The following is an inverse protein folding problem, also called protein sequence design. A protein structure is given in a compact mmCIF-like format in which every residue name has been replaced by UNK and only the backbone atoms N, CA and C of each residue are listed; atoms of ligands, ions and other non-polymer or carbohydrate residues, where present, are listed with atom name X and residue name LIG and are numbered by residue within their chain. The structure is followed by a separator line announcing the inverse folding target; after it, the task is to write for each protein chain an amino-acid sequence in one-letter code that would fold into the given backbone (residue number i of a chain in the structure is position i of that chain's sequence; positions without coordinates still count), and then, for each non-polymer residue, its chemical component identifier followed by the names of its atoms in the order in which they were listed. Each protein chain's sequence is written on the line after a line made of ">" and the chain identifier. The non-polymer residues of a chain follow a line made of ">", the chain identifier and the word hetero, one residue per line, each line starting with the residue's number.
data_IF_219930972619
#
_entry.id   IF_219930972619
#
_cell.length_a   1.000
_cell.length_b   1.000
_cell.length_c   1.000
_cell.angle_alpha   90.00
_cell.angle_beta   90.00
_cell.angle_gamma   90.00
#
_symmetry.space_group_name_H-M   'P 1'
#
loop_
_entity.id
_entity.type
_entity.pdbx_description
1 polymer ?
#
# COMPACT_ATOMS: atom_id res chain seq x y z
N UNK A 1 -26.10 -54.95 29.54
CA UNK A 1 -25.12 -53.60 29.72
C UNK A 1 -24.82 -53.25 28.35
N UNK A 2 -25.38 -52.08 27.52
CA UNK A 2 -25.09 -51.35 26.40
C UNK A 2 -24.01 -50.46 26.81
N UNK A 3 -23.09 -50.36 26.41
CA UNK A 3 -22.32 -49.46 25.53
C UNK A 3 -22.40 -48.25 26.12
N UNK A 4 -21.20 -47.89 27.25
CA UNK A 4 -20.79 -46.51 27.18
C UNK A 4 -19.45 -46.21 26.69
N UNK A 5 -20.00 -46.24 24.93
CA UNK A 5 -18.57 -45.98 24.16
C UNK A 5 -18.87 -44.04 24.66
N UNK A 6 -17.19 -43.62 24.35
CA UNK A 6 -16.84 -42.71 24.89
C UNK A 6 -17.75 -41.54 24.17
N UNK A 7 -17.96 -40.85 25.19
CA UNK A 7 -18.29 -39.60 25.07
C UNK A 7 -17.02 -38.51 25.01
N UNK A 8 -16.15 -38.79 24.26
CA UNK A 8 -14.99 -37.98 24.17
C UNK A 8 -15.60 -36.22 24.00
N UNK A 9 -15.86 -35.60 25.47
CA UNK A 9 -16.12 -34.27 25.67
C UNK A 9 -14.54 -33.61 24.92
N UNK A 10 -14.53 -33.53 23.08
CA UNK A 10 -13.98 -32.38 22.67
C UNK A 10 -14.07 -31.58 23.61
N UNK A 11 -13.21 -30.50 23.90
CA UNK A 11 -13.55 -28.96 24.74
C UNK A 11 -13.88 -28.42 23.37
N UNK A 12 -15.06 -27.53 24.35
CA UNK A 12 -15.69 -27.24 23.00
C UNK A 12 -14.87 -25.69 22.47
N UNK A 13 -13.62 -25.41 22.94
CA UNK A 13 -12.64 -24.77 22.53
C UNK A 13 -12.23 -25.20 21.77
N UNK A 14 -12.06 -26.37 21.68
CA UNK A 14 -10.92 -26.88 20.32
C UNK A 14 -12.05 -26.95 19.12
N UNK A 15 -13.18 -27.76 19.24
CA UNK A 15 -14.30 -27.26 18.07
C UNK A 15 -14.50 -25.81 17.51
N UNK A 16 -15.13 -24.69 18.43
CA UNK A 16 -14.70 -23.80 17.86
C UNK A 16 -13.50 -23.01 17.77
N UNK A 17 -12.17 -23.28 17.71
CA UNK A 17 -10.73 -23.20 17.32
C UNK A 17 -10.93 -23.75 15.74
N UNK A 18 -11.37 -25.17 15.89
CA UNK A 18 -11.34 -25.57 14.10
C UNK A 18 -12.44 -25.41 13.60
N UNK A 19 -13.20 -24.63 14.07
CA UNK A 19 -14.49 -23.77 13.13
C UNK A 19 -14.00 -22.86 12.64
N UNK A 20 -13.28 -21.82 13.92
CA UNK A 20 -12.61 -20.44 13.41
C UNK A 20 -11.02 -20.41 12.30
N UNK A 21 -10.67 -21.63 12.54
CA UNK A 21 -9.27 -21.92 11.33
C UNK A 21 -10.09 -22.59 10.04
N UNK A 22 -10.95 -22.89 9.99
CA UNK A 22 -11.55 -23.39 8.64
C UNK A 22 -12.13 -21.90 8.12
N UNK A 23 -13.01 -21.51 8.64
CA UNK A 23 -13.68 -20.16 8.57
C UNK A 23 -12.32 -19.01 7.65
N UNK A 24 -11.16 -19.21 8.81
CA UNK A 24 -10.21 -18.35 8.12
C UNK A 24 -9.23 -18.88 7.20
N UNK A 25 -8.94 -20.11 7.13
CA UNK A 25 -8.57 -20.51 5.81
C UNK A 25 -9.52 -20.71 4.39
N UNK A 26 -10.53 -21.06 4.72
CA UNK A 26 -11.71 -20.14 3.85
C UNK A 26 -11.69 -19.02 2.84
N UNK A 27 -11.54 -17.80 4.34
CA UNK A 27 -11.58 -16.52 3.65
C UNK A 27 -10.14 -15.88 3.68
N UNK A 28 -9.29 -16.72 3.32
CA UNK A 28 -7.81 -16.43 2.67
C UNK A 28 -7.37 -17.09 1.05
N UNK A 29 -8.10 -18.42 0.99
CA UNK A 29 -8.21 -18.86 0.15
C UNK A 29 -8.34 -18.01 -1.08
N UNK A 30 -7.67 -17.80 -2.42
CA UNK A 30 -8.04 -16.96 -3.18
C UNK A 30 -8.97 -17.10 -4.04
N UNK A 31 -10.21 -16.71 -4.80
CA UNK A 31 -10.70 -17.10 -6.15
C UNK A 31 -9.66 -16.99 -7.06
N UNK A 32 -10.52 -17.18 -8.13
CA UNK A 32 -9.59 -17.46 -9.83
C UNK A 32 -9.43 -15.70 -10.30
N UNK A 33 -9.91 -14.60 -9.66
CA UNK A 33 -9.88 -13.49 -10.20
C UNK A 33 -8.37 -12.93 -9.14
N UNK A 34 -8.70 -13.37 -7.54
CA UNK A 34 -7.53 -13.03 -7.04
C UNK A 34 -6.28 -13.84 -6.83
N UNK A 35 -6.76 -14.83 -7.48
CA UNK A 35 -5.02 -15.49 -8.24
C UNK A 35 -4.33 -14.83 -9.12
N UNK A 36 -5.13 -14.21 -9.69
CA UNK A 36 -4.78 -13.33 -11.23
C UNK A 36 -3.87 -12.39 -10.21
N UNK A 37 -5.16 -10.93 -9.82
CA UNK A 37 -4.27 -10.02 -9.20
C UNK A 37 -2.79 -10.61 -7.97
N UNK A 38 -3.20 -11.95 -7.28
CA UNK A 38 -1.51 -12.03 -6.88
C UNK A 38 -0.23 -12.76 -7.70
N UNK A 39 -0.72 -13.24 -8.75
CA UNK A 39 0.30 -12.92 -9.54
C UNK A 39 0.63 -12.30 -10.26
N UNK A 40 -0.02 -11.34 -10.65
CA UNK A 40 0.80 -10.04 -11.23
C UNK A 40 0.98 -9.05 -10.61
N UNK A 41 0.40 -9.02 -9.01
CA UNK A 41 1.43 -8.27 -8.00
C UNK A 41 2.98 -9.12 -8.05
N UNK A 42 2.83 -10.46 -7.59
CA UNK A 42 4.27 -11.14 -8.09
C UNK A 42 5.19 -10.77 -8.93
N UNK A 43 4.54 -10.76 -10.64
CA UNK A 43 5.27 -10.32 -11.27
C UNK A 43 5.96 -9.03 -11.08
N UNK A 44 4.76 -7.99 -10.57
CA UNK A 44 5.25 -6.69 -10.44
C UNK A 44 6.46 -6.44 -8.89
N UNK A 45 6.70 -7.38 -8.34
CA UNK A 45 7.67 -6.91 -7.53
C UNK A 45 8.74 -7.73 -8.01
N UNK A 46 8.70 -8.72 -9.09
CA UNK A 46 10.36 -9.06 -9.73
C UNK A 46 10.46 -8.32 -10.65
N UNK A 47 9.66 -7.65 -11.85
CA UNK A 47 10.05 -6.63 -12.51
C UNK A 47 10.46 -5.39 -12.17
N UNK A 48 10.23 -4.63 -10.85
CA UNK A 48 10.61 -3.79 -9.81
C UNK A 48 11.99 -3.83 -9.73
N UNK A 49 12.33 -4.76 -9.14
CA UNK A 49 13.56 -5.51 -8.48
C UNK A 49 14.07 -5.08 -9.97
N UNK A 50 13.96 -5.93 -10.92
CA UNK A 50 15.17 -6.45 -12.04
C UNK A 50 15.33 -4.94 -12.48
N UNK A 51 14.33 -4.06 -13.02
CA UNK A 51 14.34 -2.71 -13.47
C UNK A 51 15.27 -1.82 -12.63
N UNK A 52 14.97 -2.01 -11.34
CA UNK A 52 15.64 -1.16 -10.35
C UNK A 52 17.39 -1.41 -11.06
N UNK A 53 17.86 -2.60 -11.03
CA UNK A 53 19.38 -2.94 -10.78
C UNK A 53 20.22 -2.83 -12.46
N UNK A 54 18.79 -3.06 -13.86
CA UNK A 54 19.44 -2.51 -14.93
C UNK A 54 19.24 -1.18 -15.52
N UNK A 55 20.70 -0.68 -15.51
CA UNK A 55 20.95 0.63 -16.33
C UNK A 55 20.03 0.95 -16.94
N UNK A 56 19.82 2.26 -17.22
CA UNK A 56 18.73 3.17 -17.87
C UNK A 56 17.32 2.38 -17.99
N UNK A 57 17.23 1.31 -17.66
CA UNK A 57 15.46 0.74 -17.31
C UNK A 57 14.91 1.37 -15.97
N UNK A 58 15.80 1.75 -15.17
CA UNK A 58 15.50 2.70 -13.80
C UNK A 58 15.21 3.58 -14.13
N UNK A 59 15.33 4.08 -15.14
CA UNK A 59 14.68 5.90 -15.72
C UNK A 59 12.92 5.37 -15.92
N UNK A 60 12.52 4.67 -16.10
CA UNK A 60 10.84 4.14 -16.32
C UNK A 60 10.34 4.14 -15.37
N UNK A 61 11.25 3.48 -14.09
CA UNK A 61 10.65 3.26 -12.92
C UNK A 61 11.04 5.15 -11.82
N UNK A 62 11.63 5.95 -12.87
CA UNK A 62 11.58 7.27 -12.10
C UNK A 62 10.63 8.03 -11.34
N UNK A 63 9.62 8.54 -12.42
CA UNK A 63 8.15 8.72 -12.32
C UNK A 63 7.31 8.16 -11.10
N UNK A 64 7.49 7.31 -11.00
CA UNK A 64 7.10 6.13 -9.92
C UNK A 64 7.41 6.27 -8.53
N UNK A 65 8.88 6.44 -8.61
CA UNK A 65 10.19 6.56 -7.61
C UNK A 65 9.44 7.90 -6.78
N UNK A 66 9.47 9.23 -7.74
CA UNK A 66 8.85 10.03 -7.14
C UNK A 66 7.73 10.83 -6.58
N UNK A 67 7.01 10.11 -7.20
CA UNK A 67 5.36 9.44 -6.53
C UNK A 67 5.48 8.55 -5.07
N UNK A 68 6.04 7.81 -5.00
CA UNK A 68 6.20 7.41 -3.58
C UNK A 68 6.97 8.31 -2.95
N UNK A 69 7.98 8.77 -3.25
CA UNK A 69 8.86 9.87 -2.39
C UNK A 69 7.49 11.06 -2.02
N UNK A 70 6.76 11.01 -3.10
CA UNK A 70 5.69 12.49 -2.79
C UNK A 70 5.03 11.41 -1.29
N UNK A 71 4.27 10.23 -1.50
CA UNK A 71 3.26 9.94 -0.10
C UNK A 71 4.74 9.61 1.03
N UNK A 72 5.74 10.11 0.80
CA UNK A 72 6.45 9.45 2.52
C UNK A 72 6.87 11.30 2.99
N UNK A 73 7.01 12.25 2.11
CA UNK A 73 7.13 13.62 2.09
C UNK A 73 5.67 14.19 2.76
N UNK A 74 4.75 13.67 2.20
CA UNK A 74 2.88 13.87 2.48
C UNK A 74 3.19 13.25 4.17
N UNK A 75 3.16 12.29 4.32
CA UNK A 75 3.02 12.45 5.73
C UNK A 75 3.53 12.60 7.09
N UNK A 76 5.02 12.97 6.78
CA UNK A 76 5.26 14.29 7.81
C UNK A 76 4.48 15.29 7.69
N UNK A 77 4.58 15.99 6.30
CA UNK A 77 3.52 17.40 6.40
C UNK A 77 1.75 17.01 7.23
N UNK A 78 1.50 15.97 7.47
CA UNK A 78 0.41 15.56 7.31
C UNK A 78 0.21 15.34 9.01
N UNK A 79 1.42 14.31 9.72
CA UNK A 79 1.70 14.23 10.78
C UNK A 79 2.02 15.56 11.71
N UNK A 80 2.77 16.37 10.78
CA UNK A 80 3.28 17.75 11.28
C UNK A 80 1.80 18.71 11.72
N UNK A 81 1.30 18.61 10.70
CA UNK A 81 -0.48 19.10 10.72
C UNK A 81 -1.12 19.23 12.09
N UNK A 82 -1.10 17.58 11.48
CA UNK A 82 -2.35 17.15 13.26
C UNK A 82 -1.34 17.27 14.74
N UNK A 83 0.28 17.21 14.79
CA UNK A 83 1.25 17.93 15.84
C UNK A 83 1.14 19.72 16.18
N UNK A 84 0.47 20.30 15.32
CA UNK A 84 0.87 21.80 14.94
C UNK A 84 2.17 22.19 14.60
N UNK A 85 2.89 21.67 13.53
CA UNK A 85 3.20 22.32 12.98
C UNK A 85 3.31 22.99 11.76
N UNK A 86 4.41 23.70 11.29
CA UNK A 86 3.53 24.54 10.73
C UNK A 86 4.41 24.36 8.91
N UNK A 87 3.88 24.12 7.63
CA UNK A 87 4.42 23.48 6.79
C UNK A 87 5.25 24.48 5.69
N UNK A 88 6.16 24.56 5.95
CA UNK A 88 6.89 25.39 4.63
C UNK A 88 7.09 25.27 3.72
N UNK A 89 7.79 24.06 2.92
CA UNK A 89 7.48 23.25 1.91
C UNK A 89 7.82 22.28 2.03
N UNK A 90 7.32 21.77 0.43
CA UNK A 90 7.82 19.92 0.23
C UNK A 90 8.07 19.98 -1.06
N UNK A 91 9.76 19.47 -0.83
CA UNK A 91 10.75 19.30 -2.25
C UNK A 91 10.62 18.14 -2.74
N UNK A 92 10.61 17.82 -3.90
CA UNK A 92 11.21 16.53 -4.25
C UNK A 92 11.99 16.56 -5.68
N UNK A 93 13.40 16.09 -5.04
CA UNK A 93 14.26 16.49 -5.38
C UNK A 93 15.10 15.09 -6.27
N UNK A 94 15.34 15.68 -7.83
CA UNK A 94 15.37 14.43 -8.65
C UNK A 94 16.76 13.27 -8.59
N UNK A 95 17.68 13.85 -7.62
CA UNK A 95 18.64 13.94 -7.36
C UNK A 95 18.94 12.88 -5.39
N UNK A 96 18.42 14.03 -5.21
CA UNK A 96 18.35 13.93 -3.42
C UNK A 96 17.02 13.28 -3.08
N UNK A 97 15.95 13.17 -3.48
CA UNK A 97 14.66 12.46 -2.84
C UNK A 97 13.82 13.48 -2.75
N UNK A 98 13.45 13.38 -1.12
CA UNK A 98 12.41 14.60 -0.78
C UNK A 98 12.81 14.77 0.51
N UNK A 99 11.77 16.12 0.41
CA UNK A 99 12.30 16.56 1.69
C UNK A 99 11.19 18.04 2.15
N UNK A 100 10.90 17.67 3.49
CA UNK A 100 9.69 18.44 3.91
C UNK A 100 10.56 19.72 5.61
N UNK A 101 10.04 20.89 4.54
CA UNK A 101 10.67 21.90 5.73
C UNK A 101 9.49 22.13 6.68
N UNK A 102 9.76 22.15 7.90
CA UNK A 102 8.10 22.25 8.86
C UNK A 102 9.41 22.82 10.36
N UNK A 103 8.03 23.60 10.97
CA UNK A 103 8.59 24.26 11.86
C UNK A 103 7.39 24.23 13.01
N UNK A 104 7.73 23.36 14.24
CA UNK A 104 6.91 22.95 15.31
C UNK A 104 6.45 21.80 15.10
N UNK A 105 5.39 20.93 15.92
CA UNK A 105 5.38 19.76 15.69
C UNK A 105 6.13 18.58 16.53
N UNK A 106 6.00 17.52 16.59
CA UNK A 106 6.38 16.72 17.65
C UNK A 106 6.78 15.34 16.87
N UNK A 107 8.88 16.09 17.06
CA UNK A 107 9.48 14.83 16.15
C UNK A 107 9.37 13.65 16.36
N UNK A 108 8.62 13.10 17.74
CA UNK A 108 8.92 11.60 17.92
C UNK A 108 7.30 10.92 16.93
N UNK A 109 6.69 11.92 16.70
CA UNK A 109 5.43 10.99 15.70
C UNK A 109 5.75 11.75 13.89
N UNK A 110 6.09 12.79 13.63
CA UNK A 110 6.52 12.91 12.40
C UNK A 110 7.95 12.40 11.80
N UNK A 111 9.10 12.27 12.36
CA UNK A 111 10.27 11.23 11.73
C UNK A 111 9.75 10.23 11.19
N UNK A 112 9.17 8.86 12.13
CA UNK A 112 8.58 7.69 11.68
C UNK A 112 7.30 8.07 10.46
N UNK A 113 6.57 9.27 10.39
CA UNK A 113 5.32 9.29 9.76
C UNK A 113 5.97 9.07 8.03
N UNK A 114 6.94 9.59 7.52
CA UNK A 114 7.58 8.86 6.07
C UNK A 114 7.24 7.59 5.80
N UNK A 115 8.49 6.97 6.33
CA UNK A 115 8.19 5.38 6.10
C UNK A 115 7.06 4.82 6.22
N UNK A 116 6.02 4.92 7.77
CA UNK A 116 5.01 4.51 8.17
C UNK A 116 3.71 4.40 7.58
N UNK A 117 3.69 6.16 6.85
CA UNK A 117 2.16 6.93 6.02
C UNK A 117 2.62 5.69 5.28
N UNK A 118 3.78 6.20 3.90
CA UNK A 118 3.95 5.64 2.73
C UNK A 118 3.75 3.76 2.53
N UNK A 119 4.34 3.86 3.30
CA UNK A 119 3.95 2.21 3.37
C UNK A 119 2.59 1.74 3.48
N UNK A 120 1.96 2.36 4.79
CA UNK A 120 0.50 2.50 4.54
C UNK A 120 -0.35 2.65 3.58
N UNK A 121 -0.16 3.94 3.30
CA UNK A 121 -0.77 4.27 1.29
C UNK A 121 -0.76 3.32 0.82
N UNK A 122 0.49 2.89 0.49
CA UNK A 122 0.61 1.21 -0.33
C UNK A 122 0.16 0.13 -0.21
N UNK A 123 -0.34 -0.35 0.82
CA UNK A 123 -0.79 -1.45 1.38
C UNK A 123 -2.22 -0.94 1.33
N UNK A 124 -2.98 -0.03 1.66
CA UNK A 124 -4.49 0.69 1.12
C UNK A 124 -4.70 0.32 -0.48
N UNK A 125 -3.89 0.80 -1.00
CA UNK A 125 -3.49 0.70 -2.72
C UNK A 125 -4.08 -0.61 -2.52
N UNK A 126 -3.15 -1.51 -2.47
CA UNK A 126 -2.76 -2.85 -3.00
C UNK A 126 -4.18 -3.40 -2.51
N UNK A 127 -4.84 -3.14 -1.53
CA UNK A 127 -5.63 -3.83 -0.72
C UNK A 127 -7.12 -3.58 -2.20
N UNK A 128 -7.20 -1.77 -2.16
CA UNK A 128 -8.08 -1.58 -3.23
C UNK A 128 -7.96 -2.15 -4.69
N UNK A 129 -6.35 -2.73 -4.85
CA UNK A 129 -6.25 -3.24 -6.21
C UNK A 129 -7.27 -4.70 -6.45
N UNK A 130 -7.82 -5.16 -5.65
CA UNK A 130 -8.22 -6.62 -5.54
C UNK A 130 -9.60 -6.42 -6.11
N UNK A 131 -10.40 -5.10 -6.20
CA UNK A 131 -11.30 -4.84 -6.62
C UNK A 131 -11.52 -3.52 -7.39
N UNK A 132 -12.01 -3.61 -8.74
CA UNK A 132 -12.39 -2.57 -10.03
C UNK A 132 -13.08 -1.37 -9.83
N UNK A 133 -14.13 -1.51 -8.40
CA UNK A 133 -14.82 -0.39 -7.94
C UNK A 133 -14.10 0.51 -6.63
N UNK A 134 -13.39 -0.58 -6.10
CA UNK A 134 -12.23 -0.02 -5.01
C UNK A 134 -11.05 0.63 -5.13
N UNK A 135 -11.06 0.32 -6.40
CA UNK A 135 -9.84 1.12 -7.21
C UNK A 135 -10.38 2.70 -7.68
N UNK A 136 -11.63 2.80 -8.34
CA UNK A 136 -11.82 3.42 -8.89
C UNK A 136 -11.81 4.64 -7.63
N UNK A 137 -12.81 4.30 -6.60
CA UNK A 137 -12.47 5.10 -4.78
C UNK A 137 -11.32 5.60 -4.95
N UNK A 138 -10.58 4.69 -4.58
CA UNK A 138 -8.96 4.95 -4.34
C UNK A 138 -8.35 5.79 -5.00
N UNK A 139 -8.53 5.73 -6.79
CA UNK A 139 -7.68 7.06 -7.47
C UNK A 139 -8.68 8.01 -6.86
N UNK A 140 -10.13 7.83 -6.43
CA UNK A 140 -10.42 9.46 -6.64
C UNK A 140 -9.59 9.98 -5.69
N UNK A 141 -9.39 8.98 -4.11
CA UNK A 141 -8.60 9.41 -3.01
C UNK A 141 -7.21 10.32 -3.04
N UNK A 142 -6.67 9.33 -4.38
CA UNK A 142 -5.32 9.44 -4.86
C UNK A 142 -5.26 10.89 -5.31
N UNK A 143 -6.29 11.60 -6.44
CA UNK A 143 -6.51 13.22 -6.54
C UNK A 143 -6.40 13.88 -5.65
N UNK A 144 -7.21 13.63 -4.58
CA UNK A 144 -7.07 14.83 -3.41
C UNK A 144 -6.00 14.75 -2.82
N UNK A 145 -5.03 13.65 -2.64
CA UNK A 145 -3.79 13.52 -2.23
C UNK A 145 -2.83 14.46 -3.20
N UNK A 146 -3.08 13.86 -4.20
CA UNK A 146 -2.47 14.94 -5.33
C UNK A 146 -2.50 16.81 -5.04
N UNK A 147 -3.90 16.86 -4.88
CA UNK A 147 -3.92 17.99 -5.37
C UNK A 147 -3.47 19.20 -3.67
N UNK A 148 -3.87 18.31 -2.50
CA UNK A 148 -2.59 18.66 -1.79
C UNK A 148 -1.24 18.67 -1.06
N UNK A 149 -0.51 17.77 -2.13
CA UNK A 149 1.18 17.60 -2.74
C UNK A 149 1.11 18.53 -3.27
N UNK A 150 0.30 19.13 -4.34
CA UNK A 150 0.58 20.36 -5.43
C UNK A 150 0.54 21.78 -4.63
N UNK A 151 -0.37 21.65 -3.78
CA UNK A 151 -0.30 22.47 -2.89
C UNK A 151 0.86 23.26 -1.69
N UNK A 152 1.71 22.08 -1.41
CA UNK A 152 3.06 22.53 -0.85
C UNK A 152 4.10 22.77 -1.53
N UNK A 153 4.21 21.28 -2.67
CA UNK A 153 4.99 21.50 -3.62
C UNK A 153 4.94 22.14 -4.77
N UNK A 154 3.76 23.09 -4.80
CA UNK A 154 3.62 23.65 -6.17
C UNK A 154 5.49 24.69 -6.73
N UNK A 155 6.01 25.16 -6.22
CA UNK A 155 7.69 25.34 -6.31
C UNK A 155 8.37 24.82 -7.27
N UNK A 156 8.06 23.93 -6.82
CA UNK A 156 8.87 22.57 -8.14
C UNK A 156 8.19 22.24 -8.96
N UNK A 157 8.69 22.50 -10.27
CA UNK A 157 8.05 22.18 -11.86
C UNK A 157 8.01 20.85 -11.95
N UNK A 158 9.02 19.98 -11.73
CA UNK A 158 9.35 18.77 -11.99
C UNK A 158 7.37 18.09 -11.14
N UNK A 159 7.23 18.36 -9.71
CA UNK A 159 6.10 18.07 -9.41
C UNK A 159 5.12 18.03 -9.99
N UNK A 160 4.59 19.37 -10.60
CA UNK A 160 3.28 19.83 -11.67
C UNK A 160 3.86 18.74 -12.50
N UNK A 161 4.52 18.22 -13.61
CA UNK A 161 4.98 17.56 -14.70
C UNK A 161 4.78 16.07 -14.01
N UNK A 162 5.06 15.83 -12.78
CA UNK A 162 5.01 14.46 -12.27
C UNK A 162 3.40 14.13 -12.40
N UNK A 163 2.53 14.81 -11.67
CA UNK A 163 1.14 14.86 -10.79
C UNK A 163 0.48 15.09 -12.16
N UNK A 164 0.38 16.07 -13.18
CA UNK A 164 -0.22 15.95 -14.14
C UNK A 164 -0.39 14.58 -14.85
N UNK A 165 1.10 13.86 -15.20
CA UNK A 165 0.87 12.86 -16.00
C UNK A 165 0.18 11.97 -15.22
N UNK A 166 0.75 11.53 -13.76
CA UNK A 166 -0.11 10.35 -13.17
C UNK A 166 -1.11 10.59 -12.97
N UNK A 167 -2.02 11.98 -12.97
CA UNK A 167 -3.48 11.98 -13.16
C UNK A 167 -3.99 11.97 -14.68
N UNK A 168 -3.63 12.38 -15.34
CA UNK A 168 -3.94 11.78 -16.97
C UNK A 168 -3.66 10.60 -17.18
N UNK A 169 -2.73 9.53 -16.65
CA UNK A 169 -2.55 7.57 -16.56
C UNK A 169 -3.82 7.98 -15.78
N UNK A 170 -3.72 8.04 -14.83
CA UNK A 170 -4.89 7.62 -13.87
C UNK A 170 -6.53 7.73 -14.69
N UNK A 171 -6.92 8.92 -15.23
CA UNK A 171 -8.15 9.15 -16.14
C UNK A 171 -8.16 8.48 -17.41
N UNK A 172 -6.99 8.58 -18.20
CA UNK A 172 -6.48 7.53 -19.34
C UNK A 172 -7.60 5.92 -18.88
N UNK A 173 -6.76 5.72 -17.64
CA UNK A 173 -7.28 3.87 -17.38
C UNK A 173 -8.46 4.03 -16.71
N UNK A 174 -9.26 4.84 -16.30
CA UNK A 174 -10.40 4.93 -15.72
C UNK A 174 -11.10 4.36 -16.83
N UNK A 175 -10.99 4.44 -17.64
CA UNK A 175 -11.76 4.49 -18.95
C UNK A 175 -11.74 3.32 -19.88
N UNK A 176 -10.24 2.81 -19.37
CA UNK A 176 -9.92 1.85 -20.50
C UNK A 176 -10.68 0.08 -19.45
N UNK A 177 -11.43 -0.60 -20.74
CA UNK A 177 -11.74 -1.61 -20.09
C UNK A 177 -12.51 -1.61 -18.87
N UNK A 178 -13.20 -0.94 -18.72
CA UNK A 178 -14.27 -0.86 -17.90
C UNK A 178 -13.47 -0.48 -16.46
N UNK A 179 -12.38 0.11 -16.82
CA UNK A 179 -11.46 0.45 -15.51
C UNK A 179 -10.67 -0.80 -15.29
N UNK A 180 -11.02 -1.98 -15.81
CA UNK A 180 -9.59 -3.01 -15.30
C UNK A 180 -8.38 -2.20 -15.21
N UNK A 181 -7.76 -1.53 -16.22
CA UNK A 181 -6.45 -0.97 -16.25
C UNK A 181 -6.43 0.08 -15.34
N UNK A 182 -7.35 0.87 -14.09
CA UNK A 182 -7.18 1.00 -13.54
C UNK A 182 -6.90 0.56 -12.14
N UNK A 183 -7.59 -0.61 -12.37
CA UNK A 183 -7.33 -1.26 -11.26
C UNK A 183 -5.70 -2.17 -11.18
N UNK A 184 -5.26 -2.57 -11.70
CA UNK A 184 -4.15 -3.11 -12.11
C UNK A 184 -2.74 -1.75 -12.23
N UNK A 185 -3.01 -0.81 -12.34
CA UNK A 185 -2.53 0.85 -12.25
C UNK A 185 -2.50 0.86 -10.55
N UNK A 186 -3.72 0.98 -10.19
CA UNK A 186 -3.38 0.89 -8.47
C UNK A 186 -2.61 0.10 -7.77
N UNK A 187 -3.11 -1.15 -7.95
CA UNK A 187 -2.11 -2.34 -7.34
C UNK A 187 -0.75 -2.41 -7.89
N UNK A 188 -0.06 -1.45 -8.67
CA UNK A 188 1.03 -1.29 -9.23
C UNK A 188 1.84 0.00 -8.27
N UNK A 189 1.09 1.04 -8.67
CA UNK A 189 1.54 2.38 -7.75
C UNK A 189 1.49 1.47 -6.10
N UNK A 190 0.76 0.47 -5.65
CA UNK A 190 0.96 0.40 -4.01
C UNK A 190 1.89 -0.62 -4.14
N UNK A 191 2.15 -1.58 -4.75
CA UNK A 191 3.43 -2.78 -4.74
C UNK A 191 4.57 -1.51 -4.62
N UNK A 192 4.21 -0.83 -5.74
CA UNK A 192 6.13 0.40 -5.70
C UNK A 192 5.99 0.60 -4.94
N UNK A 193 4.56 1.79 -3.77
CA UNK A 193 5.35 2.20 -2.76
C UNK A 193 5.45 1.57 -1.44
N UNK A 194 5.21 0.24 -1.18
CA UNK A 194 5.94 -0.87 -0.15
C UNK A 194 6.82 -1.01 -0.32
N UNK A 195 7.29 -1.55 -1.93
CA UNK A 195 8.54 -1.99 -1.94
C UNK A 195 9.89 -0.92 -2.05
N UNK A 196 9.26 0.25 -2.66
CA UNK A 196 10.55 1.62 -2.48
C UNK A 196 10.98 1.94 -1.11
N UNK A 197 9.75 1.76 -0.24
CA UNK A 197 9.97 2.06 1.39
C UNK A 197 10.76 1.21 2.39
N UNK A 198 10.74 -0.11 1.36
CA UNK A 198 11.86 -1.09 1.93
C UNK A 198 13.20 -1.20 1.25
N UNK A 199 12.99 -0.72 0.28
CA UNK A 199 14.34 -0.46 -0.35
C UNK A 199 15.06 0.74 0.42
N UNK A 200 14.30 1.71 0.44
CA UNK A 200 15.05 3.51 0.70
C UNK A 200 15.50 2.88 2.40
N UNK A 201 14.86 1.99 3.37
CA UNK A 201 15.36 2.09 4.51
C UNK A 201 16.49 1.18 4.46
N UNK A 202 16.66 -0.26 3.47
CA UNK A 202 17.90 -0.69 3.34
C UNK A 202 18.93 -0.28 2.70
N UNK A 203 19.02 1.09 2.09
CA UNK A 203 20.06 1.58 1.80
C UNK A 203 20.26 2.75 2.74
N UNK A 204 19.20 3.58 2.94
CA UNK A 204 19.51 4.18 4.22
C UNK A 204 20.50 4.00 5.37
N UNK A 205 19.93 2.92 5.71
CA UNK A 205 19.81 2.31 7.35
C UNK A 205 21.04 1.27 7.18
N UNK A 206 21.41 0.38 6.16
CA UNK A 206 21.63 -0.94 5.96
C UNK A 206 23.09 -0.56 5.10
N UNK A 207 22.96 -0.27 4.18
CA UNK A 207 23.99 0.09 3.20
C UNK A 207 24.49 1.43 3.34
N UNK A 208 24.14 2.65 3.28
CA UNK A 208 24.95 3.52 2.55
C UNK A 208 24.96 4.12 4.33
N UNK A 209 24.23 4.56 5.48
CA UNK A 209 24.32 4.98 6.61
C UNK A 209 24.08 6.64 6.16
N UNK A 210 23.27 6.94 5.81
CA UNK A 210 23.20 7.88 5.27
C UNK A 210 22.33 9.05 6.88
N UNK A 211 22.94 10.09 7.38
CA UNK A 211 22.96 10.53 8.59
C UNK A 211 21.88 11.70 8.39
N UNK A 212 21.15 11.97 7.21
CA UNK A 212 20.31 13.11 6.88
C UNK A 212 19.39 12.07 7.06
N UNK A 213 19.06 10.73 6.87
CA UNK A 213 17.71 10.20 7.05
C UNK A 213 16.77 10.21 8.18
N UNK A 214 15.37 9.99 8.28
CA UNK A 214 14.55 9.93 9.12
C UNK A 214 14.98 8.95 10.60
N UNK A 215 15.75 8.07 10.02
CA UNK A 215 16.02 6.77 11.34
C UNK A 215 16.97 7.73 11.66
N UNK A 216 18.05 7.98 11.15
CA UNK A 216 19.22 8.39 11.57
C UNK A 216 18.77 9.76 12.40
N UNK A 217 17.50 10.98 12.28
CA UNK A 217 17.43 12.15 12.86
C UNK A 217 16.65 11.50 14.11
N UNK A 218 15.82 10.22 14.03
CA UNK A 218 15.25 9.87 14.32
C UNK A 218 16.02 8.97 15.88
N UNK A 219 17.31 8.60 15.82
CA UNK A 219 18.11 8.19 16.48
C UNK A 219 19.00 8.80 17.22
N UNK A 220 18.89 10.16 16.92
CA UNK A 220 19.73 11.08 17.36
C UNK A 220 18.79 12.27 18.77
N UNK A 221 17.44 12.40 18.37
CA UNK A 221 16.63 12.59 19.14
C UNK A 221 16.24 11.48 20.02
N UNK A 222 16.01 10.39 20.36
CA UNK A 222 15.76 9.35 21.16
C UNK A 222 17.06 8.74 21.99
N UNK A 223 18.44 9.39 21.73
CA UNK A 223 19.69 8.96 22.07
C UNK A 223 19.77 7.40 22.85
N UNK A 224 18.96 6.41 22.15
CA UNK A 224 19.05 5.29 23.37
C UNK A 224 19.64 4.04 21.84
N UNK A 225 19.45 4.39 20.86
CA UNK A 225 19.71 3.24 19.69
C UNK A 225 19.99 3.44 18.88
N UNK A 226 21.18 3.23 17.92
CA UNK A 226 21.66 3.56 16.34
C UNK A 226 20.12 3.60 15.53
N UNK A 227 20.63 4.33 14.60
CA UNK A 227 19.50 4.36 13.25
C UNK A 227 19.34 2.72 12.75
N UNK A 228 20.56 1.93 12.63
CA UNK A 228 19.82 0.74 12.21
C UNK A 228 19.18 0.27 13.01
N UNK A 229 18.96 0.21 14.15
CA UNK A 229 17.61 -0.36 15.12
C UNK A 229 16.59 0.26 14.69
N UNK A 230 16.54 1.40 14.54
CA UNK A 230 15.14 2.30 13.99
C UNK A 230 14.63 1.55 12.31
N UNK A 231 15.59 2.08 11.81
CA UNK A 231 15.18 1.08 10.59
C UNK A 231 14.70 0.19 10.48
N UNK A 232 15.41 -1.04 11.12
CA UNK A 232 15.00 -2.83 11.13
C UNK A 232 13.46 -2.56 11.87
N UNK A 233 13.22 -1.63 12.75
CA UNK A 233 11.86 -1.77 13.24
C UNK A 233 10.75 -1.35 12.29
N UNK A 234 11.20 -0.32 11.79
CA UNK A 234 10.69 0.63 10.07
C UNK A 234 10.39 -0.75 9.07
N UNK A 235 11.53 -1.30 9.11
CA UNK A 235 11.99 -2.66 7.79
C UNK A 235 10.54 -3.22 8.29
N UNK A 236 10.37 -3.68 9.33
CA UNK A 236 9.57 -4.52 9.70
C UNK A 236 8.14 -3.88 10.06
N UNK A 237 8.02 -3.05 9.86
CA UNK A 237 6.43 -2.34 9.80
C UNK A 237 5.87 -2.37 8.27
N UNK A 238 7.06 -1.81 7.24
CA UNK A 238 6.50 -1.73 6.00
C UNK A 238 6.29 -3.57 5.77
N UNK A 239 6.63 -4.52 6.06
CA UNK A 239 7.03 -5.79 5.94
C UNK A 239 5.18 -6.14 6.29
N UNK A 240 5.01 -5.69 7.47
CA UNK A 240 3.69 -6.09 8.07
C UNK A 240 2.32 -5.23 7.03
N UNK A 241 3.12 -4.04 7.00
CA UNK A 241 1.81 -3.67 5.70
C UNK A 241 1.41 -3.99 4.76
N UNK A 242 2.77 -4.39 3.55
CA UNK A 242 2.68 -5.15 2.61
C UNK A 242 1.76 -6.00 2.69
N UNK A 243 2.11 -7.13 3.84
CA UNK A 243 1.00 -8.75 3.80
C UNK A 243 -0.43 -8.24 4.29
N UNK A 244 -0.58 -6.94 5.15
CA UNK A 244 -1.99 -6.48 5.32
C UNK A 244 -2.90 -6.30 4.41
N UNK A 245 -2.21 -5.15 3.62
CA UNK A 245 -2.69 -4.90 2.63
C UNK A 245 -2.99 -5.98 0.90
N UNK A 246 -2.16 -7.34 1.37
CA UNK A 246 -2.83 -8.40 0.25
C UNK A 246 -4.01 -9.40 1.11
N UNK A 247 -3.38 -9.35 2.89
CA UNK A 247 -4.48 -10.20 3.50
C UNK A 247 -5.84 -9.19 3.29
N UNK A 248 -5.58 -8.03 3.42
CA UNK A 248 -7.05 -7.06 3.58
C UNK A 248 -7.89 -7.73 2.21
N UNK A 249 -7.04 -7.15 1.30
CA UNK A 249 -7.43 -7.48 -0.25
C UNK A 249 -8.24 -8.93 -0.82
N UNK A 250 -7.22 -9.65 -0.33
CA UNK A 250 -8.10 -11.14 -0.31
C UNK A 250 -9.14 -11.45 0.61
N UNK A 251 -9.69 -11.15 2.20
CA UNK A 251 -10.66 -11.18 3.32
C UNK A 251 -11.91 -10.02 2.44
N UNK A 252 -11.52 -9.02 1.76
CA UNK A 252 -12.61 -8.01 1.82
C UNK A 252 -13.27 -7.80 0.38
N UNK A 253 -12.56 -8.18 -0.47
CA UNK A 253 -13.09 -8.28 -1.61
C UNK A 253 -13.29 -9.57 -2.63
N UNK A 254 -13.56 -10.50 -1.71
CA UNK A 254 -13.41 -12.00 -1.71
C UNK A 254 -15.60 -11.79 -2.56
N UNK A 255 -15.81 -11.90 -3.83
CA UNK A 255 -16.90 -12.14 -4.71
C UNK A 255 -17.49 -13.58 -3.98
N UNK A 256 -18.22 -13.32 -3.28
CA UNK A 256 -19.24 -14.95 -2.85
C UNK A 256 -19.74 -14.83 -4.16
N UNK A 257 -19.79 -16.08 -4.63
CA UNK A 257 -20.87 -16.79 -5.74
C UNK A 257 -21.78 -16.40 -5.73
N UNK A 258 -22.45 -16.95 -4.30
CA UNK A 258 -23.98 -16.56 -4.30
C UNK A 258 -24.98 -16.11 -4.64
N UNK A 259 -24.41 -14.70 -5.14
CA UNK A 259 -25.36 -13.62 -5.40
C UNK A 259 -25.23 -13.36 -6.76
N UNK A 260 -24.34 -13.82 -7.98
CA UNK A 260 -23.94 -13.88 -8.69
C UNK A 260 -25.42 -15.37 -9.19
N UNK A 261 -25.14 -16.56 -8.95
CA UNK A 261 -25.80 -17.91 -8.89
C UNK A 261 -27.71 -17.41 -8.87
N UNK A 262 -28.06 -16.95 -7.96
CA UNK A 262 -29.68 -16.14 -7.33
C UNK A 262 -29.75 -15.08 -8.31
N UNK A 263 -28.84 -14.61 -8.83
CA UNK A 263 -29.56 -13.19 -9.96
C UNK A 263 -29.20 -14.29 -11.39
N UNK A 264 -28.62 -14.59 -11.95
CA UNK A 264 -28.43 -15.44 -13.22
C UNK A 264 -29.46 -16.39 -13.44
N UNK A 265 -30.11 -16.90 -11.82
CA UNK A 265 -30.80 -18.27 -11.87
C UNK A 265 -32.64 -17.25 -11.92
N UNK A 266 -32.90 -15.88 -11.19
CA UNK A 266 -33.65 -15.51 -11.40
C UNK A 266 -34.05 -14.92 -13.05
N UNK A 267 -33.12 -14.23 -13.20
CA UNK A 267 -33.12 -13.74 -14.91
C UNK A 267 -33.28 -15.10 -15.73
N UNK A 268 -32.87 -16.41 -15.33
CA UNK A 268 -32.74 -17.60 -16.46
C UNK A 268 -34.38 -17.59 -16.22
N UNK A 269 -35.01 -17.89 -14.77
CA UNK A 269 -36.05 -18.54 -15.05
C UNK A 269 -37.43 -17.57 -15.43
N UNK A 270 -36.56 -15.93 -15.45
CA UNK A 270 -38.07 -14.83 -15.89
C UNK A 270 -38.03 -15.36 -17.46
N UNK A 271 -36.87 -15.33 -18.53
CA UNK A 271 -36.93 -15.78 -19.90
C UNK A 271 -37.38 -16.70 -20.20
N UNK A 272 -37.69 -18.18 -19.40
CA UNK A 272 -38.06 -19.13 -19.58
C UNK A 272 -39.65 -19.37 -19.57
N UNK A 273 -40.37 -18.48 -19.09
CA UNK A 273 -41.75 -18.34 -19.12
C UNK A 273 -42.28 -17.32 -20.17
N UNK A 274 -41.77 -17.03 -21.72
CA UNK A 274 -43.12 -16.50 -22.48
C UNK A 274 -42.86 -17.92 -23.44
#
# INVERSE_FOLDING_TARGET
>A
MPYLDSLELTPAGAQAGQLFIRDFKESITPNVTQRNTLIIAGIYIIAIAILWHVPYLKEILYPFKLLTVGFHEMSHAFVGVLTCAHIHSIELDPDEGGSTAMSGGIPWLTLPAGYLGSSFIGACLIACGFNTNASKIASIVLAVFFIFTLWWARKNWITWVLILGMSGLVLLFWFVGGGVALRYFILFIGVMSCLYCLWDIIDDTVARKVNTSDASAFAEICGCCPARVWGVIWLIQAFIFFALGVIVGLVAFKVTPLIFCIVTDLTCAAIGKR
#
